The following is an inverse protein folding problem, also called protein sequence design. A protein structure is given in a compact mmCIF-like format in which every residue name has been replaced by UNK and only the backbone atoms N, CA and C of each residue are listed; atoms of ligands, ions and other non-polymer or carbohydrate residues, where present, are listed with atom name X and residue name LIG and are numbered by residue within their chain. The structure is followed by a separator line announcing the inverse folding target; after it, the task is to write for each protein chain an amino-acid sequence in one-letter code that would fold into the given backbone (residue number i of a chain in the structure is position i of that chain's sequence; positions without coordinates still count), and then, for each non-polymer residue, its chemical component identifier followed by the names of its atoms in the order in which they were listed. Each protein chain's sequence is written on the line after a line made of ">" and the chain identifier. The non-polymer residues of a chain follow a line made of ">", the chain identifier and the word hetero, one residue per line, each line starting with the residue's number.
data_IF_221491969243
#
_entry.id   IF_221491969243
#
_cell.length_a   1.000
_cell.length_b   1.000
_cell.length_c   1.000
_cell.angle_alpha   90.00
_cell.angle_beta   90.00
_cell.angle_gamma   90.00
#
_symmetry.space_group_name_H-M   'P 1'
#
loop_
_entity.id
_entity.type
_entity.pdbx_description
1 polymer ?
#
# COMPACT_ATOMS: atom_id res chain seq x y z
N UNK A 1 59.26 3.16 11.18
CA UNK A 1 59.48 1.91 10.47
C UNK A 1 58.16 1.09 10.33
N UNK A 2 56.91 1.53 9.28
CA UNK A 2 55.89 1.11 8.63
C UNK A 2 56.21 -0.65 8.25
N UNK A 3 55.58 -1.72 8.46
CA UNK A 3 55.47 -3.03 7.81
C UNK A 3 54.42 -2.84 6.50
N UNK A 4 54.84 -3.06 5.41
CA UNK A 4 54.18 -2.93 4.31
C UNK A 4 53.57 -4.53 4.37
N UNK A 5 52.23 -5.10 4.10
CA UNK A 5 51.38 -6.24 3.70
C UNK A 5 50.56 -6.30 2.50
N UNK A 6 51.33 -6.68 1.18
CA UNK A 6 50.75 -6.83 0.13
C UNK A 6 49.17 -7.47 0.16
N UNK A 7 48.69 -7.60 -1.04
CA UNK A 7 48.03 -8.11 -1.47
C UNK A 7 47.93 -9.10 -2.42
N UNK A 8 47.18 -10.02 -1.85
CA UNK A 8 47.41 -11.52 -2.81
C UNK A 8 45.98 -11.65 -3.21
N UNK A 9 45.31 -12.29 -4.27
CA UNK A 9 43.88 -12.61 -4.70
C UNK A 9 43.48 -13.59 -4.80
N UNK A 10 42.88 -14.36 -3.86
CA UNK A 10 41.79 -15.72 -4.22
C UNK A 10 40.63 -15.77 -4.69
N UNK A 11 40.88 -17.07 -5.65
CA UNK A 11 39.58 -17.23 -6.74
C UNK A 11 39.11 -18.48 -6.11
N UNK A 12 37.87 -18.77 -5.80
CA UNK A 12 37.27 -20.08 -5.70
C UNK A 12 36.15 -20.08 -4.88
N UNK A 13 34.83 -20.72 -5.34
CA UNK A 13 33.93 -21.39 -4.65
C UNK A 13 34.52 -22.46 -3.71
N UNK A 14 33.61 -22.51 -2.49
CA UNK A 14 34.12 -23.40 -1.48
C UNK A 14 33.19 -23.48 -0.39
N UNK A 15 32.28 -24.20 -0.15
CA UNK A 15 31.50 -24.09 0.97
C UNK A 15 32.02 -25.25 2.10
N UNK A 16 32.35 -24.28 3.53
CA UNK A 16 32.91 -24.96 4.59
C UNK A 16 31.71 -24.51 5.19
N UNK A 17 31.14 -25.90 5.73
CA UNK A 17 30.18 -25.76 7.29
C UNK A 17 31.75 -26.18 8.17
N UNK A 18 31.33 -25.16 9.37
CA UNK A 18 32.04 -25.44 10.71
C UNK A 18 30.91 -25.60 11.52
N UNK A 19 30.52 -26.49 12.52
CA UNK A 19 30.03 -27.13 13.74
C UNK A 19 30.36 -26.74 14.76
N UNK A 20 29.43 -25.68 15.50
CA UNK A 20 29.91 -25.37 17.29
C UNK A 20 29.25 -26.39 17.94
N UNK A 21 30.63 -26.73 19.16
CA UNK A 21 30.65 -27.08 19.94
C UNK A 21 29.78 -27.45 21.39
N UNK A 22 29.05 -26.45 21.10
CA UNK A 22 28.23 -25.90 22.76
C UNK A 22 26.66 -25.87 22.05
N UNK A 23 25.83 -26.73 21.24
CA UNK A 23 24.43 -26.61 20.86
C UNK A 23 23.74 -25.47 21.08
N UNK A 24 23.85 -24.36 21.02
CA UNK A 24 22.53 -23.07 21.11
C UNK A 24 22.74 -23.12 19.89
N UNK A 25 21.77 -21.88 19.58
CA UNK A 25 21.86 -21.08 18.07
C UNK A 25 22.85 -20.20 18.72
N UNK A 26 23.95 -19.58 18.11
CA UNK A 26 24.60 -18.37 18.17
C UNK A 26 24.21 -17.43 16.69
N UNK A 27 23.22 -16.72 16.96
CA UNK A 27 22.93 -15.74 15.79
C UNK A 27 24.04 -14.56 16.47
N UNK A 28 25.29 -14.89 15.52
CA UNK A 28 26.20 -13.85 15.33
C UNK A 28 26.44 -12.95 14.08
N UNK A 29 26.28 -11.49 14.24
CA UNK A 29 26.42 -10.69 13.06
C UNK A 29 27.39 -10.74 12.25
N UNK A 30 26.61 -11.07 10.81
CA UNK A 30 27.22 -10.89 9.36
C UNK A 30 27.59 -9.57 9.24
N UNK A 31 28.68 -8.79 9.73
CA UNK A 31 29.40 -7.13 9.13
C UNK A 31 29.98 -7.22 8.37
N UNK A 32 30.04 -6.68 6.63
CA UNK A 32 30.81 -6.58 5.93
C UNK A 32 30.14 -5.14 4.85
N UNK A 33 30.23 -3.76 5.55
CA UNK A 33 30.86 -2.90 4.68
C UNK A 33 31.22 -2.89 3.13
N UNK A 34 30.90 -1.68 2.24
CA UNK A 34 30.47 -0.39 2.42
C UNK A 34 30.56 -0.06 1.09
N UNK A 35 29.40 0.74 0.68
CA UNK A 35 29.93 1.62 -0.82
C UNK A 35 29.08 2.81 0.02
N UNK A 36 29.81 4.04 -0.03
CA UNK A 36 29.33 4.97 0.72
C UNK A 36 28.64 5.72 -0.53
N UNK A 37 27.42 5.46 0.21
CA UNK A 37 26.59 6.73 -0.42
C UNK A 37 25.80 7.84 1.13
N UNK A 38 26.18 8.93 1.00
CA UNK A 38 25.46 9.47 2.34
C UNK A 38 24.25 9.43 2.49
N UNK A 39 24.51 9.77 3.76
CA UNK A 39 23.41 9.80 4.88
C UNK A 39 21.90 10.51 4.23
N UNK A 40 21.28 9.48 3.96
CA UNK A 40 19.78 9.08 3.73
C UNK A 40 19.57 8.69 5.14
N UNK A 41 19.14 8.93 5.78
CA UNK A 41 18.02 8.41 6.76
C UNK A 41 16.74 8.18 5.88
N UNK A 42 16.70 7.05 5.23
CA UNK A 42 15.35 6.51 4.67
C UNK A 42 14.28 5.71 5.43
N UNK A 43 13.06 6.12 5.41
CA UNK A 43 12.46 5.24 6.32
C UNK A 43 12.64 4.32 6.10
N UNK A 44 12.96 3.34 7.08
CA UNK A 44 13.44 1.51 6.92
C UNK A 44 11.41 1.34 6.93
N UNK A 45 10.41 1.57 5.83
CA UNK A 45 9.51 0.95 5.33
C UNK A 45 9.32 -0.78 5.62
N UNK A 46 8.51 -1.11 6.36
CA UNK A 46 8.09 -2.73 7.03
C UNK A 46 8.19 -3.56 5.31
N UNK A 47 8.33 -2.82 4.07
CA UNK A 47 8.24 -3.76 3.17
C UNK A 47 9.14 -3.26 1.97
N UNK A 48 9.59 -3.88 0.60
CA UNK A 48 10.31 -3.67 -0.52
C UNK A 48 9.53 -2.13 -0.67
N UNK A 49 8.59 -1.90 -1.23
CA UNK A 49 7.81 -1.54 -1.86
C UNK A 49 6.70 -0.82 -1.03
N UNK A 50 6.90 0.15 -0.12
CA UNK A 50 6.48 0.58 1.15
C UNK A 50 5.32 0.23 2.32
N UNK A 51 4.63 0.60 2.70
CA UNK A 51 3.93 0.26 3.81
C UNK A 51 2.83 0.63 4.09
N UNK A 52 1.72 0.05 4.82
CA UNK A 52 0.12 0.66 5.40
C UNK A 52 0.08 0.60 6.66
N UNK A 53 0.59 1.83 7.38
CA UNK A 53 0.25 2.54 8.70
C UNK A 53 -1.23 2.14 9.34
N UNK A 54 -1.33 1.44 10.07
CA UNK A 54 -2.87 1.41 10.67
C UNK A 54 -3.34 2.48 11.17
N UNK A 55 -4.26 3.42 11.09
CA UNK A 55 -4.64 4.51 11.71
C UNK A 55 -5.04 4.56 13.14
N UNK A 56 -5.65 3.26 13.56
CA UNK A 56 -6.60 2.82 14.48
C UNK A 56 -5.33 2.51 15.53
N UNK A 57 -3.85 1.90 15.54
CA UNK A 57 -3.38 1.43 15.85
C UNK A 57 -2.75 0.14 15.73
N UNK A 58 -1.79 -0.73 15.71
CA UNK A 58 -1.21 -2.14 15.14
C UNK A 58 0.25 -1.74 14.67
N UNK A 59 0.79 -2.78 14.11
CA UNK A 59 1.80 -3.06 13.40
C UNK A 59 1.83 -2.32 11.99
N UNK A 60 2.56 -1.76 11.11
CA UNK A 60 2.72 -1.44 9.80
C UNK A 60 2.76 -2.57 9.10
N UNK A 61 1.81 -2.75 7.98
CA UNK A 61 1.43 -3.46 7.20
C UNK A 61 2.64 -3.68 5.87
N UNK A 62 3.75 -4.45 5.98
CA UNK A 62 4.71 -4.51 4.50
C UNK A 62 4.07 -4.62 3.11
N UNK A 63 4.42 -4.32 2.42
CA UNK A 63 3.69 -3.55 1.07
C UNK A 63 5.37 -4.56 0.31
N UNK A 64 5.25 -6.10 -0.24
CA UNK A 64 5.95 -7.39 -0.29
C UNK A 64 6.03 -7.58 -1.79
N UNK A 65 5.63 -7.05 -2.46
CA UNK A 65 5.01 -7.64 -4.01
C UNK A 65 4.38 -6.55 -4.89
N UNK A 66 4.32 -6.06 -5.84
CA UNK A 66 4.12 -5.07 -7.13
C UNK A 66 2.61 -4.92 -6.97
N UNK A 67 2.28 -6.28 -6.86
CA UNK A 67 0.69 -6.63 -6.93
C UNK A 67 0.18 -6.95 -5.76
N UNK A 68 -0.91 -6.71 -5.00
CA UNK A 68 -1.11 -7.13 -3.96
C UNK A 68 -3.01 -6.98 -4.00
N UNK A 69 -3.15 -8.34 -2.96
CA UNK A 69 -5.10 -8.32 -3.15
C UNK A 69 -5.26 -8.09 -1.60
N UNK A 70 -5.95 -7.24 -1.55
CA UNK A 70 -6.34 -7.03 0.14
C UNK A 70 -7.95 -7.33 0.21
N UNK A 71 -7.71 -7.92 1.23
CA UNK A 71 -9.85 -8.86 1.72
C UNK A 71 -9.86 -9.83 3.35
N UNK A 72 -10.74 -9.87 3.03
CA UNK A 72 -10.98 -10.83 4.44
C UNK A 72 -10.51 -12.14 4.21
N UNK A 73 -10.42 -13.08 2.84
CA UNK A 73 -9.89 -14.20 3.02
C UNK A 73 -8.44 -14.49 3.39
N UNK A 74 -8.17 -15.61 3.33
CA UNK A 74 -6.67 -15.79 3.92
C UNK A 74 -6.00 -16.12 2.81
N UNK A 75 -6.28 -15.93 1.29
CA UNK A 75 -6.21 -16.16 0.17
C UNK A 75 -5.34 -14.71 -0.43
N UNK A 76 -5.63 -13.82 0.53
CA UNK A 76 -5.38 -12.16 0.21
C UNK A 76 -4.06 -11.91 0.30
N UNK A 77 -3.22 -11.46 -0.07
CA UNK A 77 -1.73 -11.04 0.35
C UNK A 77 -1.88 -9.93 1.16
N UNK A 78 -2.70 -8.86 1.91
CA UNK A 78 -3.19 -8.56 2.42
C UNK A 78 -4.20 -8.57 3.02
N UNK A 79 -4.05 -9.73 4.44
CA UNK A 79 -5.80 -10.22 5.07
C UNK A 79 -6.05 -9.63 5.94
N UNK A 80 -7.32 -9.08 5.88
CA UNK A 80 -7.71 -7.58 6.80
C UNK A 80 -9.20 -8.31 7.63
N UNK A 81 -8.64 -9.18 8.89
CA UNK A 81 -10.12 -10.25 9.57
C UNK A 81 -11.27 -9.65 10.07
N UNK A 82 -11.68 -8.66 8.98
CA UNK A 82 -12.58 -7.76 9.68
C UNK A 82 -13.85 -8.24 9.43
N UNK A 83 -15.52 -8.05 9.64
CA UNK A 83 -16.64 -8.58 8.94
C UNK A 83 -16.96 -7.41 7.78
N UNK A 84 -16.57 -6.17 7.89
CA UNK A 84 -17.28 -5.44 7.07
C UNK A 84 -16.17 -5.44 5.91
N UNK A 85 -15.13 -5.71 5.79
CA UNK A 85 -14.34 -5.91 4.41
C UNK A 85 -14.56 -6.99 3.67
N UNK A 86 -14.67 -6.48 2.74
CA UNK A 86 -15.00 -8.16 1.27
C UNK A 86 -14.04 -8.98 1.26
N UNK A 87 -14.48 -10.04 1.13
CA UNK A 87 -13.83 -11.29 0.77
C UNK A 87 -12.26 -10.80 -0.60
N UNK A 88 -12.71 -10.36 -1.21
CA UNK A 88 -11.45 -9.73 -2.61
C UNK A 88 -12.14 -8.11 -2.41
N UNK A 89 -11.35 -7.39 -1.53
CA UNK A 89 -12.02 -5.91 -1.25
C UNK A 89 -11.68 -5.06 -2.16
N UNK A 90 -10.24 -4.97 -2.76
CA UNK A 90 -9.38 -3.70 -3.53
C UNK A 90 -7.57 -4.36 -3.65
N UNK A 91 -7.46 -4.03 -4.50
CA UNK A 91 -6.31 -4.56 -5.33
C UNK A 91 -5.07 -3.66 -5.68
N UNK A 92 -3.79 -3.77 -4.75
CA UNK A 92 -2.90 -2.20 -5.30
C UNK A 92 -2.20 -3.31 -6.07
N UNK A 93 -1.66 -2.28 -7.10
CA UNK A 93 -1.08 -2.42 -8.45
C UNK A 93 0.28 -1.53 -8.52
N UNK A 94 1.52 -1.74 -8.47
CA UNK A 94 2.66 -0.39 -9.02
C UNK A 94 2.95 -0.40 -10.31
N UNK A 95 2.37 0.48 -10.60
CA UNK A 95 2.71 0.74 -11.93
C UNK A 95 3.80 1.95 -12.12
N UNK A 96 4.39 1.79 -12.77
CA UNK A 96 6.27 3.23 -13.11
C UNK A 96 5.87 4.05 -11.87
N UNK A 97 6.38 3.06 -10.67
CA UNK A 97 6.68 3.48 -9.43
C UNK A 97 5.75 4.19 -8.17
N UNK A 98 4.32 4.36 -8.87
CA UNK A 98 3.36 4.80 -7.98
C UNK A 98 2.30 3.66 -7.72
N UNK A 99 1.68 4.08 -6.68
CA UNK A 99 0.38 2.84 -6.36
C UNK A 99 -0.61 3.16 -6.97
N UNK A 100 -1.31 2.33 -7.72
CA UNK A 100 -2.98 2.06 -8.13
C UNK A 100 -3.56 1.08 -7.12
N UNK A 101 -4.57 2.05 -6.54
CA UNK A 101 -6.11 1.10 -6.06
C UNK A 101 -7.05 0.82 -6.57
N UNK A 102 -7.33 -0.59 -6.86
CA UNK A 102 -8.42 -0.94 -7.50
C UNK A 102 -9.46 -1.49 -6.78
N UNK A 103 -10.95 -0.80 -6.72
CA UNK A 103 -12.07 -1.60 -5.68
C UNK A 103 -12.49 -2.71 -6.87
N UNK A 104 -12.42 -3.73 -6.35
CA UNK A 104 -13.24 -4.80 -6.67
C UNK A 104 -15.06 -5.32 -6.53
N UNK A 105 -15.42 -4.03 -6.49
CA UNK A 105 -16.83 -4.00 -6.43
C UNK A 105 -16.96 -4.23 -4.20
N UNK A 106 -16.63 -3.51 -3.75
CA UNK A 106 -16.97 -4.20 -2.11
C UNK A 106 -17.56 -3.11 -1.81
N UNK A 107 -18.44 -3.92 -0.85
CA UNK A 107 -19.93 -3.80 -0.11
C UNK A 107 -19.57 -2.54 0.50
N UNK A 108 -18.51 -1.73 1.01
CA UNK A 108 -18.26 -0.49 1.41
C UNK A 108 -17.60 0.70 0.59
N UNK A 109 -16.98 0.09 0.00
CA UNK A 109 -16.04 0.91 -0.73
C UNK A 109 -14.91 0.98 -0.60
N UNK A 110 -13.59 1.16 -1.23
CA UNK A 110 -12.68 2.03 -1.26
C UNK A 110 -12.51 3.45 -1.67
N UNK A 111 -11.66 4.28 -0.68
CA UNK A 111 -11.57 5.49 -0.45
C UNK A 111 -10.17 6.15 0.01
N UNK A 112 -9.81 7.06 -1.43
CA UNK A 112 -8.20 7.34 -1.25
C UNK A 112 -8.88 9.06 -1.06
N UNK A 113 -8.01 9.32 -0.01
CA UNK A 113 -8.23 10.89 0.60
C UNK A 113 -9.68 11.25 0.73
N UNK A 114 -10.42 10.24 1.17
CA UNK A 114 -11.43 10.18 1.95
C UNK A 114 -12.77 10.65 0.14
N UNK A 115 -12.44 10.14 -0.85
CA UNK A 115 -12.94 10.20 -2.01
C UNK A 115 -13.10 9.08 -2.23
N UNK A 116 -14.11 7.89 -2.72
CA UNK A 116 -14.35 6.69 -3.03
C UNK A 116 -14.35 6.51 -4.37
N UNK A 117 -13.58 5.50 -4.74
CA UNK A 117 -12.55 5.09 -5.78
C UNK A 117 -13.32 4.04 -6.64
N UNK A 118 -13.00 3.73 -7.85
CA UNK A 118 -13.42 2.52 -8.51
C UNK A 118 -11.46 2.50 -8.63
N UNK A 119 -10.78 3.07 -9.28
CA UNK A 119 -9.27 2.96 -9.74
C UNK A 119 -8.83 4.59 -9.81
N UNK A 120 -7.50 4.49 -8.78
CA UNK A 120 -6.98 5.78 -8.54
C UNK A 120 -5.71 5.47 -8.30
N UNK A 121 -4.71 6.53 -8.71
CA UNK A 121 -3.19 6.64 -7.87
C UNK A 121 -3.41 7.07 -7.03
N UNK A 122 -2.42 6.12 -5.74
CA UNK A 122 -2.49 7.14 -4.33
C UNK A 122 -1.09 7.36 -4.62
N UNK A 123 -0.70 8.77 -4.04
CA UNK A 123 0.07 9.60 -3.31
C UNK A 123 0.42 8.92 -2.47
N UNK A 124 1.78 9.19 -1.82
CA UNK A 124 2.48 9.31 -1.01
C UNK A 124 2.28 9.72 0.10
N UNK A 125 2.33 8.96 1.36
CA UNK A 125 1.70 9.60 2.93
C UNK A 125 -0.22 9.61 2.40
N UNK A 126 -0.94 9.46 1.46
CA UNK A 126 -2.21 9.61 1.38
C UNK A 126 -3.06 8.51 2.17
N UNK A 127 -4.25 9.31 2.75
CA UNK A 127 -5.26 8.24 3.32
C UNK A 127 -5.82 7.25 2.65
N UNK A 128 -5.52 6.10 2.78
CA UNK A 128 -6.51 4.66 1.92
C UNK A 128 -7.56 4.31 3.33
N UNK A 129 -8.72 4.24 2.96
CA UNK A 129 -9.59 3.82 3.26
C UNK A 129 -10.29 2.74 2.94
N UNK A 130 -10.03 1.75 3.86
CA UNK A 130 -11.18 0.15 3.40
C UNK A 130 -12.00 -0.56 4.09
N UNK A 131 -13.38 -0.41 3.79
CA UNK A 131 -14.67 0.01 4.75
C UNK A 131 -14.00 0.87 5.43
N UNK A 132 -15.04 0.61 6.85
CA UNK A 132 -14.32 1.48 8.06
C UNK A 132 -12.97 1.53 8.31
N UNK A 133 -11.84 1.17 8.03
CA UNK A 133 -10.76 0.75 8.44
C UNK A 133 -9.56 1.98 7.55
N UNK A 134 -8.93 2.77 8.13
CA UNK A 134 -8.21 3.59 8.09
C UNK A 134 -6.60 3.54 7.85
N UNK A 135 -5.85 3.35 6.74
CA UNK A 135 -4.60 3.60 6.84
C UNK A 135 -3.79 4.53 5.77
N UNK A 136 -2.68 4.72 6.52
CA UNK A 136 -1.77 5.74 5.90
C UNK A 136 -1.06 4.94 4.37
N UNK A 137 -0.58 5.31 3.85
CA UNK A 137 0.11 4.42 2.48
C UNK A 137 1.37 5.29 2.49
N UNK A 138 2.37 4.65 2.81
CA UNK A 138 3.85 5.57 2.78
C UNK A 138 4.67 4.61 1.85
N UNK A 139 5.39 5.33 1.10
CA UNK A 139 6.13 4.25 0.19
C UNK A 139 7.31 5.70 -0.62
N UNK A 140 8.21 5.68 -1.37
CA UNK A 140 8.86 6.73 -2.21
C UNK A 140 8.99 5.72 -3.58
N UNK A 141 8.04 6.96 -4.08
CA UNK A 141 8.29 7.00 -6.22
C UNK A 141 9.48 6.61 -6.49
N UNK A 142 10.77 7.44 -5.84
CA UNK A 142 11.54 7.48 -7.05
C UNK A 142 12.69 6.13 -6.89
N UNK A 143 12.60 5.23 -5.09
CA UNK A 143 12.96 3.97 -4.69
C UNK A 143 12.33 3.14 -5.92
N UNK A 144 10.43 3.24 -6.43
CA UNK A 144 10.42 2.34 -6.88
C UNK A 144 10.31 2.56 -8.25
N UNK A 145 11.36 4.07 -9.01
CA UNK A 145 11.68 3.77 -10.41
C UNK A 145 10.41 4.85 -11.07
N UNK A 146 9.66 5.44 -10.04
CA UNK A 146 9.59 6.39 -10.70
C UNK A 146 9.81 7.81 -11.49
N UNK A 147 10.31 7.92 -12.60
CA UNK A 147 10.59 9.13 -13.14
C UNK A 147 9.83 9.74 -14.20
N UNK A 148 9.91 11.27 -14.18
CA UNK A 148 8.93 12.21 -15.20
C UNK A 148 7.84 12.60 -13.92
N UNK A 149 6.97 13.18 -14.67
CA UNK A 149 5.41 14.11 -14.24
C UNK A 149 4.82 12.33 -13.67
N UNK A 150 3.86 12.65 -12.42
CA UNK A 150 3.06 11.60 -12.04
C UNK A 150 2.00 10.97 -13.03
N UNK A 151 1.81 10.15 -13.25
CA UNK A 151 0.81 9.58 -14.00
C UNK A 151 -0.56 10.22 -13.86
N UNK A 152 -1.66 10.62 -14.77
CA UNK A 152 -2.35 10.73 -14.10
C UNK A 152 -3.39 10.29 -13.87
N UNK A 153 -3.89 10.61 -12.68
CA UNK A 153 -5.60 9.92 -11.99
C UNK A 153 -6.25 9.30 -12.83
N UNK A 154 -6.36 8.24 -12.42
CA UNK A 154 -7.90 7.28 -13.57
C UNK A 154 -8.82 7.84 -13.08
N UNK A 155 -9.41 8.26 -11.93
CA UNK A 155 -10.65 8.98 -11.29
C UNK A 155 -11.88 10.29 -11.76
N UNK A 156 -10.77 10.82 -12.69
CA UNK A 156 -11.02 12.08 -12.98
C UNK A 156 -11.69 11.90 -14.46
N UNK A 157 -11.10 11.03 -15.10
CA UNK A 157 -12.23 11.09 -16.26
C UNK A 157 -13.37 10.10 -16.57
N UNK A 158 -13.48 8.74 -15.66
CA UNK A 158 -14.72 8.39 -15.43
C UNK A 158 -15.90 9.28 -14.34
N UNK A 159 -15.20 10.04 -13.76
CA UNK A 159 -16.34 11.09 -13.31
C UNK A 159 -16.77 11.89 -14.52
N UNK A 160 -15.93 11.96 -15.37
CA UNK A 160 -16.60 13.37 -16.18
C UNK A 160 -17.26 12.90 -17.28
N UNK A 161 -16.64 11.87 -17.60
CA UNK A 161 -18.14 10.92 -18.20
C UNK A 161 -19.17 10.55 -17.92
N UNK A 162 -18.89 10.05 -16.79
CA UNK A 162 -20.89 9.88 -16.30
C UNK A 162 -20.93 11.34 -16.11
N UNK A 163 -21.02 12.42 -15.72
CA UNK A 163 -21.58 13.36 -15.38
C UNK A 163 -22.21 13.82 -16.68
N UNK A 164 -21.63 13.59 -17.87
CA UNK A 164 -21.98 14.31 -19.08
C UNK A 164 -23.23 13.42 -19.79
N UNK A 165 -22.61 12.22 -19.51
CA UNK A 165 -23.38 10.55 -19.76
C UNK A 165 -24.90 11.02 -18.92
N UNK A 166 -24.93 11.34 -17.98
CA UNK A 166 -26.08 11.15 -16.71
C UNK A 166 -26.74 12.99 -17.31
N UNK A 167 -26.24 13.84 -17.62
CA UNK A 167 -26.39 15.02 -18.14
C UNK A 167 -27.57 14.72 -19.19
N UNK A 168 -26.89 14.59 -20.34
CA UNK A 168 -27.17 14.29 -21.50
C UNK A 168 -28.37 13.53 -21.73
N UNK A 169 -28.55 12.43 -20.46
CA UNK A 169 -30.22 11.34 -20.35
C UNK A 169 -31.15 11.86 -19.44
N UNK A 170 -30.70 13.13 -18.99
CA UNK A 170 -32.07 14.06 -18.18
C UNK A 170 -32.11 13.09 -16.70
N UNK A 171 -31.05 12.29 -16.11
CA UNK A 171 -31.44 11.44 -14.97
C UNK A 171 -31.02 12.10 -13.81
N UNK A 172 -30.68 13.64 -14.13
CA UNK A 172 -30.48 14.38 -12.40
C UNK A 172 -31.24 13.78 -11.12
N UNK A 173 -30.68 12.88 -10.26
CA UNK A 173 -31.75 12.56 -9.21
C UNK A 173 -32.39 13.14 -8.59
N UNK A 174 -33.81 13.62 -9.04
CA UNK A 174 -35.24 14.10 -7.98
C UNK A 174 -34.49 14.06 -6.31
N UNK A 175 -34.24 15.08 -5.99
CA UNK A 175 -34.16 15.28 -3.83
C UNK A 175 -35.12 14.72 -3.93
N UNK A 176 -34.72 13.49 -2.90
CA UNK A 176 -35.87 12.68 -1.75
C UNK A 176 -36.00 13.49 -0.71
N UNK A 177 -37.56 13.79 -0.53
CA UNK A 177 -38.44 14.39 0.41
C UNK A 177 -38.35 14.32 1.42
N UNK A 178 -37.92 15.07 2.34
CA UNK A 178 -37.89 15.15 3.55
C UNK A 178 -39.66 14.69 4.49
N UNK A 179 -39.43 13.32 4.66
CA UNK A 179 -40.60 13.09 5.22
C UNK A 179 -40.85 12.80 6.70
N UNK A 180 -41.54 14.10 7.53
CA UNK A 180 -41.99 14.00 8.84
C UNK A 180 -43.26 13.74 8.70
N UNK A 181 -43.50 12.91 9.27
CA UNK A 181 -44.44 12.19 9.60
C UNK A 181 -44.87 12.37 11.09
N UNK A 182 -45.82 13.12 11.55
CA UNK A 182 -46.56 12.83 12.82
C UNK A 182 -47.93 13.55 12.75
N UNK A 183 -48.78 12.54 12.28
CA UNK A 183 -50.47 12.71 12.68
C UNK A 183 -50.70 11.68 13.68
N UNK A 184 -51.71 11.54 14.33
CA UNK A 184 -53.32 12.18 14.53
C UNK A 184 -53.50 12.33 15.89
N UNK A 185 -54.36 13.52 15.51
CA UNK A 185 -55.45 13.41 16.40
C UNK A 185 -55.74 13.75 17.87
N UNK A 186 -56.96 14.29 18.48
CA UNK A 186 -58.35 14.24 19.12
C UNK A 186 -57.41 15.12 20.47
N UNK A 187 -58.15 15.84 21.69
CA UNK A 187 -59.93 16.42 21.69
C UNK A 187 -59.42 18.03 21.64
#
# INVERSE_FOLDING_TARGET
>A
MGTLFGVLPFKGHGYDALVASDGRPCFHAFHSETIAVQDREFPEFAGKFGQLTPCGGGDPIPLVKERLLVGRRPSCDIQLKFPNVSSNHCRFSLESGYWFIKDLGSRNGTKVDGRQIMRKRADPKCKVSIAKHHYILEYEPQALGAFGPPPADDDYVEEMLKSSLMDRAGLSRRDGKKSTNRDPLAD
#
